data_IF_965978154188
#
_entry.id   IF_965978154188
#
_cell.length_a   1.000
_cell.length_b   1.000
_cell.length_c   1.000
_cell.angle_alpha   90.00
_cell.angle_beta   90.00
_cell.angle_gamma   90.00
#
_symmetry.space_group_name_H-M   'P 1'
#
loop_
_entity.id
_entity.type
_entity.pdbx_description
1 polymer ?
#
# COMPACT_ATOMS: atom_id res chain seq x y z
N UNK A 1 16.61 -10.27 -19.82
CA UNK A 1 15.81 -11.68 -18.86
C UNK A 1 15.93 -12.05 -17.33
N UNK A 2 14.74 -11.66 -17.07
CA UNK A 2 14.96 -11.59 -15.30
C UNK A 2 14.59 -13.14 -15.41
N UNK A 3 15.38 -13.53 -14.32
CA UNK A 3 15.37 -15.05 -14.02
C UNK A 3 14.08 -15.60 -12.98
N UNK A 4 13.33 -16.78 -12.98
CA UNK A 4 12.04 -16.68 -12.64
C UNK A 4 11.80 -17.12 -11.01
N UNK A 5 13.29 -17.11 -10.57
CA UNK A 5 13.12 -17.44 -8.90
C UNK A 5 13.69 -16.68 -7.98
N UNK A 6 13.24 -15.17 -8.55
CA UNK A 6 13.11 -14.01 -7.60
C UNK A 6 11.93 -13.97 -6.20
N UNK A 7 12.39 -14.93 -5.31
CA UNK A 7 11.53 -15.13 -3.80
C UNK A 7 10.75 -14.16 -3.84
N UNK A 8 9.82 -13.28 -4.36
CA UNK A 8 9.16 -11.86 -4.08
C UNK A 8 8.60 -11.66 -2.51
N UNK A 9 8.96 -10.50 -2.07
CA UNK A 9 9.23 -9.87 -0.95
C UNK A 9 7.82 -9.59 -1.22
N UNK A 10 6.69 -10.21 -0.16
CA UNK A 10 5.31 -9.97 0.00
C UNK A 10 5.03 -8.31 -0.01
N UNK A 11 4.28 -8.08 -0.60
CA UNK A 11 3.83 -6.42 -0.61
C UNK A 11 3.40 -5.76 0.43
N UNK A 12 3.51 -4.98 1.21
CA UNK A 12 3.63 -4.34 2.37
C UNK A 12 1.66 -4.09 3.06
N UNK A 13 1.23 -3.17 1.96
CA UNK A 13 -0.27 -3.36 1.99
C UNK A 13 -0.90 -4.86 2.39
N UNK A 14 -0.41 -6.27 1.77
CA UNK A 14 -0.65 -7.25 1.88
C UNK A 14 -0.64 -7.78 3.33
N UNK A 15 0.66 -7.60 3.89
CA UNK A 15 1.35 -8.20 4.99
C UNK A 15 0.14 -7.40 5.95
N UNK A 16 -0.13 -6.29 5.92
CA UNK A 16 -1.14 -4.87 6.60
C UNK A 16 -2.53 -5.62 6.75
N UNK A 17 -2.76 -6.48 5.29
CA UNK A 17 -4.51 -7.14 5.24
C UNK A 17 -4.09 -8.14 6.37
N UNK A 18 -2.96 -8.84 6.43
CA UNK A 18 -3.49 -9.81 7.03
C UNK A 18 -3.40 -9.85 8.70
N UNK A 19 -2.44 -8.41 8.82
CA UNK A 19 -2.68 -7.72 10.92
C UNK A 19 -3.69 -7.16 11.39
N UNK A 20 -4.44 -6.91 9.63
CA UNK A 20 -6.02 -6.15 9.63
C UNK A 20 -7.08 -7.81 10.32
N UNK A 21 -6.86 -8.73 9.41
CA UNK A 21 -8.01 -10.02 9.35
C UNK A 21 -7.22 -10.09 11.14
N UNK A 22 -5.91 -10.39 11.31
CA UNK A 22 -5.42 -10.72 12.93
C UNK A 22 -6.50 -9.54 14.13
N UNK A 23 -6.26 -8.56 13.60
CA UNK A 23 -6.94 -7.67 14.83
C UNK A 23 -8.42 -8.12 14.88
N UNK A 24 -9.39 -8.17 13.50
CA UNK A 24 -10.73 -8.34 13.63
C UNK A 24 -10.94 -9.66 14.23
N UNK A 25 -10.33 -10.67 13.79
CA UNK A 25 -10.63 -11.98 14.51
C UNK A 25 -10.05 -12.26 15.74
N UNK A 26 -9.50 -11.24 16.66
CA UNK A 26 -8.93 -11.06 18.08
C UNK A 26 -9.77 -10.52 18.80
N UNK A 27 -10.60 -9.56 17.72
CA UNK A 27 -12.18 -8.74 18.71
C UNK A 27 -12.95 -9.45 18.81
N UNK A 28 -13.15 -10.46 17.36
CA UNK A 28 -14.52 -11.46 17.69
C UNK A 28 -14.69 -12.84 18.16
N UNK A 29 -12.98 -13.03 18.57
CA UNK A 29 -12.76 -14.33 19.59
C UNK A 29 -12.54 -14.09 20.85
N UNK A 30 -12.04 -13.20 21.25
CA UNK A 30 -11.21 -12.49 22.77
C UNK A 30 -12.60 -12.60 23.67
N UNK A 31 -12.71 -13.50 24.83
CA UNK A 31 -13.56 -13.59 25.70
C UNK A 31 -13.32 -12.10 26.78
N UNK A 32 -11.93 -11.39 26.08
CA UNK A 32 -12.08 -10.17 27.54
C UNK A 32 -12.22 -9.07 26.46
N UNK A 33 -12.30 -8.86 25.23
CA UNK A 33 -13.13 -8.34 24.06
C UNK A 33 -14.17 -7.32 24.74
N UNK A 34 -14.13 -6.09 24.77
CA UNK A 34 -15.41 -5.24 25.40
C UNK A 34 -16.35 -4.63 24.94
N UNK A 35 -16.25 -5.69 23.29
CA UNK A 35 -17.00 -5.35 21.83
C UNK A 35 -17.91 -6.31 22.17
N UNK A 36 -18.69 -7.76 22.67
CA UNK A 36 -19.28 -8.59 23.00
C UNK A 36 -19.22 -9.37 21.58
N UNK A 37 -18.61 -9.80 20.75
CA UNK A 37 -18.33 -10.42 19.42
C UNK A 37 -18.85 -9.25 18.20
N UNK A 38 -19.35 -7.94 19.10
CA UNK A 38 -19.68 -7.22 17.95
C UNK A 38 -18.72 -7.06 16.97
N UNK A 39 -18.80 -6.64 15.24
CA UNK A 39 -17.82 -6.31 14.60
C UNK A 39 -16.80 -4.95 15.00
N UNK A 40 -15.71 -4.67 14.75
CA UNK A 40 -14.69 -4.00 14.65
C UNK A 40 -13.94 -3.59 13.58
N UNK A 41 -13.62 -2.02 13.73
CA UNK A 41 -13.23 -1.59 12.81
C UNK A 41 -11.69 -0.71 12.74
N UNK A 42 -10.58 -1.46 12.37
CA UNK A 42 -9.41 -0.76 12.87
C UNK A 42 -9.39 0.51 11.79
N UNK A 43 -9.24 1.98 12.88
CA UNK A 43 -9.49 2.54 12.68
C UNK A 43 -7.96 3.74 12.18
N UNK A 44 -6.83 3.34 13.09
CA UNK A 44 -5.75 3.59 12.92
C UNK A 44 -4.48 2.42 13.16
N UNK A 45 -3.73 2.09 12.30
CA UNK A 45 -2.66 1.26 12.12
C UNK A 45 -1.24 1.90 11.85
N UNK A 46 -0.31 1.96 13.03
CA UNK A 46 0.81 2.43 13.05
C UNK A 46 2.05 1.12 12.97
N UNK A 47 2.31 1.10 11.30
CA UNK A 47 3.21 -0.51 11.13
C UNK A 47 4.70 -0.06 11.40
N UNK A 48 6.22 -0.61 11.74
CA UNK A 48 7.14 -0.84 11.36
C UNK A 48 7.59 -1.83 10.75
N UNK A 49 7.71 -1.97 9.51
CA UNK A 49 8.41 -3.28 8.94
C UNK A 49 10.16 -3.37 9.36
N UNK A 50 10.36 -3.92 9.98
CA UNK A 50 12.06 -3.72 10.41
C UNK A 50 12.47 -5.09 9.53
N UNK A 51 11.85 -5.68 9.14
CA UNK A 51 12.47 -6.88 8.35
C UNK A 51 11.55 -7.48 6.96
N UNK A 52 12.32 -7.58 5.55
CA UNK A 52 11.34 -7.91 4.89
C UNK A 52 10.69 -9.43 5.16
N UNK A 53 9.55 -9.29 4.98
CA UNK A 53 8.55 -10.40 4.75
C UNK A 53 8.95 -11.73 3.54
N UNK A 54 8.46 -13.43 3.94
CA UNK A 54 8.54 -13.71 2.74
C UNK A 54 7.69 -15.06 2.63
N UNK A 55 7.57 -15.34 1.35
CA UNK A 55 6.48 -16.45 1.01
C UNK A 55 6.61 -17.67 1.85
N UNK A 56 5.37 -17.77 3.09
CA UNK A 56 5.97 -19.64 3.94
C UNK A 56 5.05 -18.90 4.83
N UNK A 57 5.38 -19.83 6.33
CA UNK A 57 4.37 -19.21 7.43
C UNK A 57 4.67 -18.44 7.68
N UNK A 58 4.02 -17.47 9.06
CA UNK A 58 4.61 -16.40 9.93
C UNK A 58 3.86 -16.50 10.90
N UNK A 59 4.21 -16.40 12.19
CA UNK A 59 3.36 -16.22 13.98
C UNK A 59 2.84 -14.89 14.03
N UNK A 60 1.50 -14.92 14.10
CA UNK A 60 0.99 -13.63 14.68
C UNK A 60 0.64 -13.45 15.88
N UNK A 61 1.37 -12.47 16.85
CA UNK A 61 1.15 -12.43 18.15
C UNK A 61 0.41 -11.10 18.63
N UNK A 62 -0.63 -10.83 19.30
CA UNK A 62 -1.57 -10.20 19.82
C UNK A 62 -1.02 -9.72 21.29
N UNK A 63 -0.48 -8.40 21.91
CA UNK A 63 -0.91 -8.04 23.21
C UNK A 63 -1.93 -6.73 23.28
N UNK A 64 -2.58 -6.86 24.00
CA UNK A 64 -3.54 -6.35 24.46
C UNK A 64 -3.12 -5.38 25.36
N UNK A 65 -3.23 -3.66 24.49
CA UNK A 65 -2.47 -2.59 25.30
C UNK A 65 -3.28 -2.06 26.13
N UNK A 66 -4.82 -1.46 25.68
CA UNK A 66 -5.67 -1.21 26.53
C UNK A 66 -7.11 -1.89 25.57
N UNK A 67 -8.23 -2.05 26.64
CA UNK A 67 -9.21 -2.59 25.99
C UNK A 67 -10.08 -1.36 27.01
N UNK A 68 -11.02 -1.07 25.50
CA UNK A 68 -11.78 0.45 26.31
C UNK A 68 -13.40 0.10 25.46
N UNK A 69 -14.34 -0.04 25.82
CA UNK A 69 -15.56 0.24 25.11
C UNK A 69 -15.99 1.02 23.99
N UNK A 70 -15.37 2.19 23.83
CA UNK A 70 -15.10 3.15 22.67
C UNK A 70 -14.02 2.71 21.72
N UNK A 71 -12.68 2.78 22.02
CA UNK A 71 -11.46 2.11 21.58
C UNK A 71 -10.78 0.98 22.57
N UNK A 72 -9.80 0.66 21.49
CA UNK A 72 -8.89 -0.66 22.03
C UNK A 72 -7.85 -0.70 21.16
N UNK A 73 -7.08 -0.72 21.89
CA UNK A 73 -5.54 -0.48 21.07
C UNK A 73 -4.98 -1.87 21.47
N UNK A 74 -4.45 -2.83 20.51
CA UNK A 74 -3.61 -3.94 20.74
C UNK A 74 -2.00 -3.45 20.24
N UNK A 75 -0.81 -4.01 20.53
CA UNK A 75 0.43 -3.97 19.77
C UNK A 75 0.22 -5.60 18.69
N UNK A 76 0.80 -5.46 17.92
CA UNK A 76 0.69 -6.99 16.97
C UNK A 76 2.27 -6.57 16.21
N UNK A 77 2.57 -8.36 16.18
CA UNK A 77 4.16 -8.73 15.80
C UNK A 77 3.82 -9.89 14.56
N UNK A 78 4.57 -9.58 13.26
CA UNK A 78 4.58 -11.03 12.77
C UNK A 78 5.85 -10.62 12.82
N UNK A 79 5.82 -12.38 13.20
CA UNK A 79 7.39 -12.89 12.57
C UNK A 79 7.70 -13.81 11.94
N UNK A 80 8.67 -14.53 11.78
CA UNK A 80 8.87 -15.39 10.38
C UNK A 80 10.00 -16.33 10.79
N UNK A 81 10.41 -17.64 10.54
CA UNK A 81 11.42 -17.98 11.12
C UNK A 81 12.54 -17.71 9.85
N UNK A 82 14.16 -17.91 10.65
CA UNK A 82 15.29 -17.23 9.55
C UNK A 82 15.69 -19.17 9.98
N UNK A 83 16.27 -19.54 9.05
CA UNK A 83 16.99 -20.84 8.59
C UNK A 83 17.87 -21.06 9.46
N UNK A 84 18.52 -20.00 9.94
CA UNK A 84 19.75 -20.46 10.56
C UNK A 84 20.14 -19.30 12.26
N UNK A 85 18.41 -18.52 12.14
CA UNK A 85 18.32 -17.50 13.37
C UNK A 85 17.04 -17.39 14.30
N UNK A 86 16.43 -18.66 14.06
CA UNK A 86 15.23 -19.16 14.71
C UNK A 86 14.06 -17.39 14.25
N UNK A 87 12.94 -17.49 15.27
CA UNK A 87 11.97 -16.65 14.68
C UNK A 87 12.61 -15.05 14.73
N UNK A 88 12.08 -14.58 13.73
CA UNK A 88 12.61 -12.87 13.57
C UNK A 88 11.31 -12.36 13.40
N UNK A 89 11.48 -11.02 14.32
CA UNK A 89 10.38 -10.17 14.20
C UNK A 89 10.77 -9.31 12.87
N UNK A 90 9.32 -9.44 11.52
CA UNK A 90 9.33 -8.60 10.20
C UNK A 90 8.99 -7.50 10.59
N UNK A 91 7.15 -7.33 11.21
CA UNK A 91 6.30 -6.16 11.20
C UNK A 91 5.96 -5.88 13.02
N UNK A 92 6.17 -5.04 13.25
CA UNK A 92 5.60 -4.69 14.49
C UNK A 92 4.53 -3.25 14.41
N UNK A 93 3.94 -3.33 15.25
CA UNK A 93 2.76 -1.90 15.61
C UNK A 93 2.00 -2.20 16.46
N UNK A 94 1.17 -1.06 16.88
CA UNK A 94 -0.13 -1.01 17.08
C UNK A 94 -1.42 -0.35 16.12
N UNK A 95 -1.98 -1.57 16.36
CA UNK A 95 -3.68 -1.22 15.91
C UNK A 95 -4.75 -0.93 16.94
N UNK A 96 -5.51 0.27 16.38
CA UNK A 96 -6.15 1.04 17.63
C UNK A 96 -7.93 0.32 16.48
N UNK A 97 -8.69 0.08 17.28
CA UNK A 97 -10.01 -0.34 16.66
C UNK A 97 -11.10 0.49 17.64
N UNK A 98 -12.31 0.50 17.04
CA UNK A 98 -13.56 1.12 17.45
C UNK A 98 -14.62 0.46 17.05
N UNK A 99 -15.76 0.13 17.44
CA UNK A 99 -16.81 -0.44 17.02
C UNK A 99 -17.25 -0.33 15.91
N UNK A 100 -17.88 -0.87 14.67
CA UNK A 100 -17.99 -0.69 13.49
C UNK A 100 -19.63 0.39 13.45
N UNK A 101 -20.49 0.33 14.49
CA UNK A 101 -21.69 0.90 14.70
C UNK A 101 -21.17 2.72 14.80
N UNK A 102 -20.01 2.74 15.64
CA UNK A 102 -19.80 3.99 15.94
C UNK A 102 -19.15 4.98 14.52
N UNK A 103 -18.76 3.93 13.45
CA UNK A 103 -18.59 4.66 12.19
C UNK A 103 -20.22 5.13 11.22
N UNK A 104 -20.61 4.20 11.77
CA UNK A 104 -22.31 4.38 11.01
C UNK A 104 -23.25 5.40 11.72
N UNK A 105 -23.10 5.88 13.42
CA UNK A 105 -24.43 6.24 13.78
C UNK A 105 -23.84 7.56 14.29
N UNK A 106 -22.12 7.84 14.17
CA UNK A 106 -20.97 9.00 14.74
C UNK A 106 -21.97 9.89 14.02
N UNK A 107 -21.87 11.20 14.33
CA UNK A 107 -21.37 12.58 13.47
C UNK A 107 -20.33 12.76 11.95
N UNK A 108 -21.07 13.37 10.99
CA UNK A 108 -19.95 13.32 10.22
C UNK A 108 -19.92 14.93 9.34
N UNK A 109 -19.17 15.50 9.66
CA UNK A 109 -18.83 16.39 9.49
C UNK A 109 -17.63 16.60 7.77
N UNK A 110 -17.80 16.92 6.64
CA UNK A 110 -17.55 17.11 5.73
C UNK A 110 -16.15 18.14 5.13
N UNK A 111 -15.02 18.00 5.36
CA UNK A 111 -13.85 19.29 5.63
C UNK A 111 -14.49 19.98 3.53
N UNK A 112 -13.49 20.84 3.35
CA UNK A 112 -13.26 21.02 2.03
C UNK A 112 -11.59 21.03 1.84
N UNK A 113 -11.07 20.44 1.27
CA UNK A 113 -9.86 19.94 1.07
C UNK A 113 -9.87 20.32 -0.31
N UNK A 114 -9.12 21.57 -0.49
CA UNK A 114 -8.75 21.64 -1.59
C UNK A 114 -7.70 20.92 -2.12
N UNK A 115 -8.11 19.99 -3.36
CA UNK A 115 -7.16 19.33 -4.07
C UNK A 115 -6.26 19.69 -5.37
N UNK A 116 -5.01 20.30 -5.65
CA UNK A 116 -4.23 20.36 -6.19
C UNK A 116 -2.84 19.57 -7.02
N UNK A 117 -2.58 19.42 -7.85
CA UNK A 117 -3.82 20.01 -8.97
C UNK A 117 -4.78 19.27 -9.21
N UNK A 118 -6.00 19.52 -10.10
CA UNK A 118 -7.13 19.26 -9.87
C UNK A 118 -7.17 17.58 -10.41
N UNK A 119 -7.81 16.31 -10.26
CA UNK A 119 -7.54 15.03 -10.83
C UNK A 119 -7.73 14.85 -12.09
N UNK A 120 -7.30 14.40 -13.68
CA UNK A 120 -7.76 14.22 -14.33
C UNK A 120 -9.18 13.97 -14.80
N UNK A 121 -9.48 14.77 -15.63
CA UNK A 121 -10.79 14.84 -16.26
C UNK A 121 -11.11 13.36 -16.99
N UNK A 122 -12.06 13.02 -16.43
CA UNK A 122 -13.13 12.02 -17.41
C UNK A 122 -13.77 12.51 -18.53
N UNK A 123 -14.83 12.00 -19.26
CA UNK A 123 -15.75 12.05 -20.64
C UNK A 123 -16.52 12.61 -20.25
N UNK A 124 -17.53 12.79 -19.46
CA UNK A 124 -18.62 13.28 -19.06
C UNK A 124 -18.67 15.24 -18.96
N UNK A 125 -19.84 15.83 -19.10
CA UNK A 125 -19.50 17.40 -19.51
C UNK A 125 -18.94 18.10 -18.16
N UNK A 126 -19.43 17.31 -17.09
CA UNK A 126 -18.95 18.08 -15.48
C UNK A 126 -17.63 18.08 -15.19
N UNK A 127 -16.55 16.69 -16.13
CA UNK A 127 -15.39 16.09 -16.38
C UNK A 127 -15.31 14.92 -15.33
N UNK A 128 -16.86 14.49 -15.07
CA UNK A 128 -16.62 13.16 -14.09
C UNK A 128 -16.10 11.70 -15.03
N UNK A 129 -15.76 10.91 -14.28
CA UNK A 129 -15.79 9.55 -15.48
C UNK A 129 -16.73 8.81 -15.73
N UNK A 130 -16.71 8.17 -16.98
CA UNK A 130 -17.50 7.14 -17.06
C UNK A 130 -16.79 6.03 -16.67
N UNK A 131 -17.71 5.29 -15.77
CA UNK A 131 -17.14 4.06 -15.43
C UNK A 131 -17.17 3.12 -16.15
N UNK A 132 -18.16 2.58 -16.49
CA UNK A 132 -18.66 2.04 -17.26
C UNK A 132 -17.77 1.87 -18.76
N UNK A 133 -17.88 2.84 -19.49
CA UNK A 133 -16.50 2.86 -20.46
C UNK A 133 -15.26 2.64 -20.28
N UNK A 134 -14.57 2.72 -19.07
CA UNK A 134 -13.65 3.07 -18.22
C UNK A 134 -13.03 1.59 -17.68
N UNK A 135 -14.08 0.96 -17.33
CA UNK A 135 -14.08 -0.61 -17.35
C UNK A 135 -13.96 -1.68 -18.51
N UNK A 136 -15.05 -1.00 -19.63
CA UNK A 136 -14.99 -2.01 -20.74
C UNK A 136 -13.91 -1.43 -21.76
N UNK A 137 -13.37 -0.57 -21.99
CA UNK A 137 -12.36 0.01 -23.21
C UNK A 137 -11.30 0.49 -22.60
N UNK A 138 -11.00 0.16 -21.23
CA UNK A 138 -9.87 0.70 -20.04
C UNK A 138 -9.73 2.24 -20.50
N UNK A 139 -10.32 2.77 -21.31
CA UNK A 139 -9.97 4.88 -21.00
C UNK A 139 -11.33 5.27 -21.36
N UNK A 140 -11.07 6.71 -20.53
CA UNK A 140 -12.21 7.50 -20.17
C UNK A 140 -11.65 8.71 -19.77
N UNK A 141 -11.58 9.63 -20.94
CA UNK A 141 -11.24 11.24 -20.90
C UNK A 141 -9.59 10.81 -21.14
N UNK A 142 -9.73 11.28 -19.57
CA UNK A 142 -7.52 11.77 -19.84
C UNK A 142 -7.46 9.86 -18.89
N UNK A 143 -8.04 9.34 -18.27
CA UNK A 143 -7.97 8.28 -17.65
C UNK A 143 -8.00 7.16 -18.72
N UNK A 144 -6.99 6.17 -18.29
CA UNK A 144 -6.12 4.74 -19.01
C UNK A 144 -5.50 3.89 -18.59
N UNK A 145 -6.18 2.42 -18.50
CA UNK A 145 -5.39 1.61 -17.86
C UNK A 145 -4.02 1.08 -18.17
N UNK A 146 -3.64 1.43 -16.51
CA UNK A 146 -2.18 0.92 -16.10
C UNK A 146 -2.22 -0.40 -16.63
N UNK A 147 -0.82 -0.87 -17.46
CA UNK A 147 -0.56 -2.00 -17.63
C UNK A 147 -0.15 -3.19 -16.69
N UNK A 148 -0.46 -4.36 -16.38
CA UNK A 148 -0.11 -5.10 -15.06
C UNK A 148 1.63 -5.29 -14.89
N UNK A 149 2.21 -5.40 -13.99
CA UNK A 149 3.98 -5.18 -13.76
C UNK A 149 4.17 -6.41 -13.63
N UNK A 150 4.96 -7.20 -14.50
CA UNK A 150 5.40 -8.46 -14.49
C UNK A 150 6.16 -8.23 -12.85
N UNK A 151 5.96 -9.20 -12.50
CA UNK A 151 7.19 -9.50 -11.06
C UNK A 151 6.62 -8.32 -9.72
N UNK A 152 5.45 -8.00 -9.76
CA UNK A 152 4.21 -7.27 -8.91
C UNK A 152 3.31 -7.96 -8.70
N UNK A 153 3.53 -8.96 -7.92
CA UNK A 153 2.42 -10.20 -8.16
C UNK A 153 0.97 -9.41 -7.49
N UNK A 154 0.95 -8.45 -6.53
CA UNK A 154 -0.02 -7.53 -6.19
C UNK A 154 -0.88 -6.84 -7.44
N UNK A 155 0.14 -6.29 -8.38
CA UNK A 155 -0.88 -5.55 -9.12
C UNK A 155 -1.50 -6.53 -10.25
N UNK A 156 -1.39 -7.40 -10.39
CA UNK A 156 -2.20 -9.27 -10.70
C UNK A 156 -3.37 -8.92 -10.07
N UNK A 157 -3.97 -8.38 -9.21
CA UNK A 157 -4.67 -8.30 -8.12
C UNK A 157 -5.66 -7.45 -8.11
N UNK A 158 -5.40 -6.43 -9.22
CA UNK A 158 -6.01 -4.72 -9.44
C UNK A 158 -5.83 -4.45 -10.67
N UNK A 159 -6.83 -3.70 -11.06
CA UNK A 159 -6.89 -2.72 -12.15
C UNK A 159 -6.48 -1.55 -12.15
N UNK A 160 -5.57 -0.70 -12.27
CA UNK A 160 -5.37 0.36 -12.16
C UNK A 160 -5.56 1.26 -13.23
N UNK A 161 -6.10 2.07 -13.40
CA UNK A 161 -6.25 3.05 -14.04
C UNK A 161 -5.62 4.72 -13.73
N UNK A 162 -5.32 5.44 -14.38
CA UNK A 162 -4.23 6.65 -14.74
C UNK A 162 -4.55 7.43 -15.43
N UNK A 163 -3.40 8.53 -15.25
CA UNK A 163 -2.68 9.19 -16.75
C UNK A 163 -1.29 8.64 -17.43
N UNK A 164 -1.32 8.88 -18.45
CA UNK A 164 0.07 8.45 -19.43
C UNK A 164 1.07 9.44 -18.41
N UNK A 165 2.62 9.13 -18.29
CA UNK A 165 3.37 9.53 -17.42
C UNK A 165 3.68 10.46 -18.77
N UNK A 166 4.53 11.27 -17.86
CA UNK A 166 5.13 12.59 -18.62
C UNK A 166 6.55 12.15 -19.74
N UNK A 167 7.18 12.09 -20.61
CA UNK A 167 8.23 11.46 -21.48
C UNK A 167 9.21 12.08 -20.63
N UNK A 168 9.42 13.33 -19.94
CA UNK A 168 10.49 13.83 -19.29
C UNK A 168 11.00 13.33 -18.16
N UNK A 169 11.82 12.52 -17.55
CA UNK A 169 12.07 12.87 -16.09
C UNK A 169 11.60 14.58 -15.21
N UNK A 170 11.82 15.45 -15.69
CA UNK A 170 11.95 16.87 -15.53
C UNK A 170 10.09 17.17 -14.84
N UNK A 171 9.51 16.29 -15.89
CA UNK A 171 8.20 16.74 -15.96
C UNK A 171 7.23 15.53 -15.00
N UNK A 172 7.73 14.15 -14.90
CA UNK A 172 7.26 13.41 -13.98
C UNK A 172 7.79 13.52 -12.62
N UNK A 173 8.64 14.30 -11.94
CA UNK A 173 9.16 14.77 -10.76
C UNK A 173 7.80 15.67 -10.45
N UNK A 174 7.46 16.20 -11.03
CA UNK A 174 6.32 17.48 -10.84
C UNK A 174 4.98 16.82 -10.61
N UNK A 175 4.63 15.40 -11.31
CA UNK A 175 3.72 15.15 -11.55
C UNK A 175 2.99 14.84 -10.31
N UNK A 176 1.30 14.90 -9.62
CA UNK A 176 1.11 14.38 -8.31
C UNK A 176 0.68 12.78 -9.35
N UNK A 177 0.19 11.68 -8.85
CA UNK A 177 -0.29 10.41 -9.09
C UNK A 177 -1.72 10.20 -8.30
N UNK A 178 -2.61 10.56 -9.37
CA UNK A 178 -4.35 9.81 -8.90
C UNK A 178 -4.30 8.75 -10.07
N UNK A 179 -5.05 7.91 -9.25
CA UNK A 179 -4.88 6.53 -10.03
C UNK A 179 -6.34 5.95 -9.43
N UNK A 180 -7.58 5.45 -10.30
CA UNK A 180 -8.70 4.49 -10.20
C UNK A 180 -7.75 2.78 -9.87
N UNK A 181 -9.21 2.51 -8.93
CA UNK A 181 -8.46 1.06 -8.58
C UNK A 181 -9.78 0.27 -8.75
N UNK A 182 -9.72 -1.03 -9.43
CA UNK A 182 -10.93 -2.29 -9.32
C UNK A 182 -10.01 -2.99 -8.11
N UNK A 183 -10.80 -3.69 -7.47
CA UNK A 183 -10.77 -5.04 -7.34
C UNK A 183 -10.53 -6.28 -7.84
N UNK A 184 -9.64 -7.19 -7.92
CA UNK A 184 -9.60 -8.18 -9.34
C UNK A 184 -8.72 -9.29 -8.80
N UNK A 185 -8.91 -10.33 -7.14
CA UNK A 185 -7.84 -10.73 -6.84
C UNK A 185 -8.28 -12.11 -7.73
N UNK A 186 -6.63 -12.61 -7.76
CA UNK A 186 -6.19 -14.13 -8.33
C UNK A 186 -6.33 -13.23 -9.85
N UNK A 187 -6.99 -11.84 -10.19
CA UNK A 187 -6.53 -11.40 -12.24
C UNK A 187 -8.05 -12.52 -12.58
N UNK A 188 -9.07 -12.49 -11.32
CA UNK A 188 -9.95 -13.51 -12.36
C UNK A 188 -11.53 -11.96 -12.76
N UNK A 189 -12.12 -12.24 -11.67
CA UNK A 189 -13.46 -11.15 -11.84
C UNK A 189 -13.19 -9.91 -10.93
N UNK A 190 -13.38 -8.73 -11.52
CA UNK A 190 -13.31 -7.65 -10.44
C UNK A 190 -14.29 -8.04 -9.22
N UNK A 191 -14.08 -8.24 -7.88
CA UNK A 191 -14.34 -8.07 -6.64
C UNK A 191 -14.63 -6.85 -6.36
N UNK A 192 -15.46 -6.60 -5.56
CA UNK A 192 -15.61 -5.31 -4.35
C UNK A 192 -14.41 -5.54 -3.40
N UNK A 193 -14.20 -4.02 -3.20
CA UNK A 193 -13.28 -3.60 -2.35
C UNK A 193 -13.75 -3.79 -0.98
N UNK A 194 -12.93 -3.82 0.48
CA UNK A 194 -13.24 -4.40 1.59
C UNK A 194 -12.66 -3.36 2.29
N UNK A 195 -12.61 -3.12 3.75
CA UNK A 195 -11.81 -3.10 4.24
C UNK A 195 -10.13 -3.56 4.91
N UNK A 196 -10.44 -4.88 4.51
CA UNK A 196 -9.41 -5.54 4.12
C UNK A 196 -8.26 -5.26 3.58
N UNK A 197 -9.55 -5.62 1.73
CA UNK A 197 -8.43 -5.21 0.47
C UNK A 197 -8.07 -3.61 0.22
N UNK A 198 -8.82 -3.21 1.29
CA UNK A 198 -8.40 -1.31 1.23
C UNK A 198 -6.84 -1.59 2.04
N UNK A 199 -5.98 -2.24 2.27
CA UNK A 199 -4.81 -1.91 3.04
C UNK A 199 -3.90 -2.18 2.09
N UNK A 200 -4.32 -3.37 0.92
CA UNK A 200 -3.20 -3.22 -0.30
C UNK A 200 -3.24 -1.75 -1.37
N UNK A 201 -4.65 -1.35 -1.36
CA UNK A 201 -4.39 -0.06 -2.15
C UNK A 201 -3.75 1.03 -1.52
N UNK A 202 -3.62 0.66 -0.30
CA UNK A 202 -2.79 1.94 0.71
C UNK A 202 -1.56 2.18 0.17
N UNK A 203 -1.12 0.38 -0.14
CA UNK A 203 0.28 0.48 -0.19
C UNK A 203 0.45 0.06 -1.61
N UNK A 204 -0.69 0.00 -2.81
CA UNK A 204 0.05 0.22 -3.83
C UNK A 204 -0.28 1.05 -5.19
N UNK A 205 1.27 1.82 -5.36
CA UNK A 205 0.87 2.71 -6.30
C UNK A 205 2.08 3.01 -7.46
N UNK A 206 2.32 2.12 -8.44
CA UNK A 206 3.34 1.81 -9.28
C UNK A 206 3.44 3.38 -9.98
N UNK A 207 2.55 3.81 -10.48
CA UNK A 207 2.79 4.85 -10.74
C UNK A 207 3.56 6.41 -10.35
N UNK A 208 2.99 5.92 -8.83
CA UNK A 208 4.12 7.25 -8.18
C UNK A 208 5.45 6.53 -7.62
N UNK A 209 5.63 5.23 -7.78
CA UNK A 209 7.00 4.80 -7.78
C UNK A 209 8.17 4.87 -9.21
N UNK A 210 7.27 4.75 -10.24
CA UNK A 210 7.55 5.45 -11.63
C UNK A 210 8.49 6.88 -11.00
N UNK A 211 7.31 7.83 -10.65
CA UNK A 211 7.63 9.20 -10.43
C UNK A 211 9.02 9.57 -9.48
N UNK A 212 8.81 8.26 -8.09
CA UNK A 212 9.89 8.16 -7.45
C UNK A 212 11.36 7.88 -7.79
N UNK A 213 11.16 7.32 -8.98
CA UNK A 213 12.39 6.61 -9.62
C UNK A 213 13.12 7.55 -10.30
N UNK A 214 12.06 8.77 -11.62
CA UNK A 214 12.41 9.64 -11.79
C UNK A 214 13.35 10.33 -10.83
N UNK A 215 12.67 10.57 -9.89
CA UNK A 215 13.34 11.71 -8.55
C UNK A 215 14.82 11.01 -8.03
N UNK A 216 14.63 10.06 -8.10
CA UNK A 216 16.00 9.59 -7.59
C UNK A 216 17.17 9.12 -8.36
N UNK A 217 16.85 9.31 -10.10
CA UNK A 217 17.33 9.50 -11.20
C UNK A 217 17.62 10.82 -11.27
N UNK A 218 16.97 11.39 -11.03
CA UNK A 218 18.06 13.31 -10.96
C UNK A 218 18.84 13.96 -9.99
N UNK A 219 18.41 12.85 -8.38
CA UNK A 219 19.29 13.07 -6.88
C UNK A 219 20.64 12.69 -7.95
N UNK A 220 20.59 11.38 -8.10
CA UNK A 220 22.19 10.91 -8.88
C UNK A 220 22.78 12.08 -9.88
N UNK A 221 22.16 12.13 -10.85
CA UNK A 221 22.41 13.28 -11.90
C UNK A 221 22.85 14.45 -11.03
N UNK A 222 22.55 15.08 -10.32
CA UNK A 222 23.09 16.19 -9.75
C UNK A 222 24.36 15.99 -8.71
N UNK A 223 24.35 14.40 -8.40
CA UNK A 223 26.04 14.70 -7.09
C UNK A 223 27.19 15.40 -7.73
N UNK A 224 27.85 16.37 -7.84
CA UNK A 224 28.97 16.21 -8.17
C UNK A 224 30.33 16.19 -8.47
N UNK A 225 30.27 14.51 -7.64
CA UNK A 225 31.44 13.92 -7.34
C UNK A 225 31.25 12.85 -8.17
N UNK A 226 32.72 12.37 -9.22
CA UNK A 226 32.35 11.19 -10.26
C UNK A 226 32.64 10.14 -9.56
N UNK A 227 33.32 9.74 -8.55
CA UNK A 227 33.69 8.69 -7.90
C UNK A 227 32.17 7.97 -7.31
N UNK A 228 31.23 9.08 -6.64
CA UNK A 228 29.77 8.28 -6.31
C UNK A 228 29.18 8.23 -7.13
N UNK A 229 29.20 8.99 -8.64
CA UNK A 229 28.29 8.46 -9.64
C UNK A 229 28.53 7.42 -10.09
N UNK A 230 30.18 6.92 -10.53
CA UNK A 230 30.30 5.24 -10.46
C UNK A 230 30.31 4.64 -9.75
N UNK A 231 29.62 4.30 -9.09
CA UNK A 231 29.55 3.78 -7.65
C UNK A 231 28.26 3.10 -7.84
N UNK A 232 27.18 4.28 -8.07
CA UNK A 232 25.78 3.98 -8.18
C UNK A 232 25.05 3.97 -9.43
N UNK A 233 24.61 2.99 -9.97
CA UNK A 233 24.00 3.32 -11.40
C UNK A 233 22.70 3.87 -10.94
N UNK A 234 22.28 4.59 -12.50
CA UNK A 234 21.08 5.45 -12.30
C UNK A 234 19.33 4.55 -11.78
N UNK A 235 19.58 3.61 -11.67
CA UNK A 235 18.61 2.32 -11.98
C UNK A 235 18.89 0.88 -11.62
N UNK A 236 18.08 0.15 -11.75
CA UNK A 236 17.15 0.24 -11.09
C UNK A 236 16.67 0.57 -9.57
N UNK A 237 15.68 0.89 -8.96
CA UNK A 237 15.49 1.27 -7.91
C UNK A 237 14.35 0.42 -7.29
N UNK A 238 14.60 -0.21 -5.98
CA UNK A 238 13.68 -0.48 -4.77
C UNK A 238 13.29 0.17 -3.56
N UNK A 239 12.51 0.44 -3.42
CA UNK A 239 11.56 1.48 -2.43
C UNK A 239 11.34 0.83 -1.31
N UNK A 240 11.53 0.29 -0.29
CA UNK A 240 11.02 -0.30 0.70
C UNK A 240 10.61 0.13 1.48
N UNK A 241 9.23 0.11 2.03
CA UNK A 241 8.36 0.85 3.25
C UNK A 241 9.07 0.28 4.03
N UNK A 242 9.27 1.44 5.23
CA UNK A 242 9.87 1.07 6.74
C UNK A 242 9.15 1.49 7.80
N UNK A 243 8.06 2.63 7.74
CA UNK A 243 6.65 2.97 8.23
C UNK A 243 5.68 2.74 7.68
N UNK A 244 4.77 2.60 8.14
CA UNK A 244 3.32 2.96 7.37
C UNK A 244 2.27 2.85 8.59
N UNK A 245 1.73 4.28 8.66
CA UNK A 245 0.19 4.51 9.17
C UNK A 245 -0.59 4.64 8.22
N UNK A 246 -1.98 4.12 9.00
CA UNK A 246 -3.16 4.14 8.25
C UNK A 246 -4.08 4.84 9.78
N UNK A 247 -5.23 5.76 8.41
CA UNK A 247 -6.04 6.32 9.30
C UNK A 247 -7.06 6.03 8.49
N UNK A 248 -8.60 5.25 8.98
CA UNK A 248 -9.44 4.22 8.17
C UNK A 248 -10.96 5.64 8.67
N UNK A 249 -11.48 6.33 8.19
CA UNK A 249 -12.10 7.70 8.57
C UNK A 249 -13.42 7.24 7.91
N UNK A 250 -13.86 6.40 7.41
CA UNK A 250 -14.99 5.99 7.00
C UNK A 250 -15.34 4.23 6.54
N UNK A 251 -15.62 3.17 6.74
CA UNK A 251 -15.81 2.13 6.59
C UNK A 251 -16.45 1.97 5.30
N UNK A 252 -16.01 0.66 4.48
CA UNK A 252 -16.07 0.50 3.46
C UNK A 252 -17.37 -0.36 3.42
N UNK A 253 -18.92 -0.57 3.01
CA UNK A 253 -19.77 -0.98 3.28
C UNK A 253 -19.60 -3.01 3.36
N UNK A 254 -20.93 -3.55 3.24
CA UNK A 254 -20.88 -4.92 3.71
C UNK A 254 -20.49 -5.07 2.02
N UNK A 255 -21.44 -4.85 1.46
CA UNK A 255 -21.47 -4.88 -0.33
C UNK A 255 -20.39 -4.92 -0.98
N UNK A 256 -19.47 -3.86 -0.63
CA UNK A 256 -18.17 -3.05 -0.47
C UNK A 256 -18.48 -2.43 -1.98
N UNK A 257 -17.05 -1.70 -2.52
CA UNK A 257 -16.91 -0.60 -3.17
C UNK A 257 -16.12 -1.42 -4.66
N UNK A 258 -16.91 -0.84 -5.59
CA UNK A 258 -16.02 -1.51 -7.35
C UNK A 258 -15.43 -0.69 -7.36
N UNK A 259 -15.25 0.78 -7.07
CA UNK A 259 -13.51 1.55 -7.43
C UNK A 259 -13.48 2.38 -6.58
N UNK A 260 -12.24 2.44 -6.28
CA UNK A 260 -11.51 3.38 -5.29
C UNK A 260 -10.46 4.22 -6.46
N UNK A 261 -10.82 5.66 -5.47
CA UNK A 261 -9.38 6.43 -6.37
C UNK A 261 -8.56 6.53 -5.28
N UNK A 262 -6.95 6.30 -5.71
CA UNK A 262 -5.95 7.40 -4.78
C UNK A 262 -5.34 8.00 -5.66
N UNK A 263 -5.11 9.26 -4.69
CA UNK A 263 -4.29 10.14 -4.57
C UNK A 263 -2.89 10.38 -3.53
N UNK A 264 -1.88 10.09 -5.10
CA UNK A 264 -0.19 9.28 -4.05
C UNK A 264 0.16 10.98 -4.31
N UNK A 265 1.31 10.98 -3.46
CA UNK A 265 1.90 12.27 -3.10
C UNK A 265 3.12 11.95 -2.52
N UNK A 266 4.30 12.59 -3.00
CA UNK A 266 5.82 12.47 -2.36
C UNK A 266 6.24 13.99 -2.34
N UNK A 267 6.40 14.27 -1.00
CA UNK A 267 6.80 15.69 -0.95
C UNK A 267 8.43 16.00 -1.27
N UNK A 268 8.72 15.08 -0.44
CA UNK A 268 10.56 15.13 -0.63
C UNK A 268 11.41 13.94 -0.83
N UNK A 269 12.45 13.51 -1.84
CA UNK A 269 13.42 12.29 -1.60
C UNK A 269 14.90 13.33 -0.74
N UNK A 270 14.70 12.94 -0.07
CA UNK A 270 16.17 13.60 0.74
C UNK A 270 17.22 12.38 1.59
N UNK A 271 18.55 12.45 1.51
CA UNK A 271 19.33 11.49 1.52
C UNK A 271 19.07 10.22 1.76
N UNK A 272 18.57 9.34 0.52
CA UNK A 272 18.30 8.52 0.01
C UNK A 272 16.38 7.99 0.94
N UNK A 273 15.49 8.35 1.62
CA UNK A 273 14.84 8.32 1.78
C UNK A 273 13.60 9.29 0.87
N UNK A 274 12.08 9.29 1.22
CA UNK A 274 11.11 9.42 0.97
C UNK A 274 9.74 9.23 1.82
N UNK A 275 9.36 10.84 1.53
CA UNK A 275 7.74 10.23 2.24
C UNK A 275 6.77 10.07 0.93
N UNK A 276 5.50 9.09 1.45
CA UNK A 276 4.55 8.68 0.53
C UNK A 276 3.47 9.36 1.29
N UNK A 277 2.59 10.19 1.14
CA UNK A 277 1.13 10.27 1.44
C UNK A 277 -0.05 9.63 0.39
N UNK A 278 -1.03 8.88 0.89
CA UNK A 278 -2.07 8.57 0.47
C UNK A 278 -3.19 8.75 0.73
N UNK A 279 -4.00 9.33 -0.01
CA UNK A 279 -5.72 9.51 0.33
C UNK A 279 -6.26 8.41 -0.70
N UNK A 280 -7.46 7.87 0.04
CA UNK A 280 -8.34 6.77 -0.51
C UNK A 280 -9.45 7.50 -0.76
N UNK A 281 -10.06 7.48 -1.57
CA UNK A 281 -11.86 8.46 -1.75
C UNK A 281 -12.49 7.11 -2.22
N UNK A 282 -14.26 7.22 -2.67
CA UNK A 282 -15.01 6.62 -3.22
C UNK A 282 -15.20 7.57 -4.33
N UNK A 283 -15.95 7.05 -5.08
CA UNK A 283 -16.25 7.69 -6.69
C UNK A 283 -17.67 9.21 -6.05
N UNK A 284 -18.13 8.97 -5.12
CA UNK A 284 -18.94 10.38 -4.73
C UNK A 284 -17.27 11.49 -3.94
N UNK A 285 -16.12 11.30 -4.05
CA UNK A 285 -15.06 11.88 -3.40
C UNK A 285 -15.03 11.88 -2.24
N UNK A 286 -15.87 11.11 -1.38
CA UNK A 286 -16.01 11.08 0.33
C UNK A 286 -14.49 9.92 0.40
N UNK A 287 -13.83 10.45 1.58
CA UNK A 287 -12.17 10.69 2.17
C UNK A 287 -12.57 8.96 2.96
N UNK A 288 -12.24 7.50 2.29
CA UNK A 288 -12.53 6.44 3.34
C UNK A 288 -10.87 6.24 3.95
N UNK A 289 -9.66 6.43 3.69
CA UNK A 289 -8.61 6.31 4.57
C UNK A 289 -7.65 7.29 3.79
N UNK A 290 -6.53 7.78 4.73
CA UNK A 290 -5.36 8.25 4.14
C UNK A 290 -4.45 7.11 4.89
N UNK A 291 -3.11 7.95 4.33
CA UNK A 291 -1.99 6.91 4.90
C UNK A 291 -0.77 7.74 5.11
N UNK A 292 0.26 7.98 5.87
CA UNK A 292 1.74 8.12 5.60
C UNK A 292 2.84 7.11 5.89
N UNK A 293 3.87 6.91 4.53
CA UNK A 293 4.90 6.06 4.99
C UNK A 293 6.32 7.07 4.37
N UNK A 294 6.70 5.91 5.25
CA UNK A 294 8.68 6.37 4.74
C UNK A 294 9.01 5.05 4.15
N UNK A 295 9.67 5.49 3.05
CA UNK A 295 10.46 4.99 2.37
C UNK A 295 11.86 5.10 1.94
N UNK A 296 12.63 3.99 2.11
CA UNK A 296 14.00 3.80 1.51
C UNK A 296 13.49 4.10 0.08
N UNK A 297 15.53 4.51 -0.50
CA UNK A 297 15.47 4.48 -2.04
C UNK A 297 16.79 3.80 -1.97
N UNK A 298 16.76 2.79 -2.66
CA UNK A 298 18.01 2.03 -2.72
C UNK A 298 18.29 1.46 -4.23
N UNK A 299 19.39 0.66 -4.41
CA UNK A 299 19.68 0.51 -5.52
C UNK A 299 18.97 -1.41 -5.64
N UNK A 300 18.14 -1.63 -6.73
CA UNK A 300 17.63 -2.90 -6.55
C UNK A 300 18.35 -4.20 -6.27
N UNK A 301 19.94 -4.29 -6.40
CA UNK A 301 20.51 -5.49 -6.22
C UNK A 301 20.31 -5.56 -4.56
N UNK A 302 20.00 -4.75 -3.72
CA UNK A 302 19.82 -4.87 -2.34
C UNK A 302 18.04 -5.72 -2.03
N UNK A 303 17.55 -5.54 -3.10
CA UNK A 303 15.95 -6.73 -3.30
C UNK A 303 16.43 -7.84 -3.44
N UNK A 304 17.45 -8.35 -4.66
CA UNK A 304 18.06 -9.41 -4.79
C UNK A 304 18.53 -10.29 -3.60
N UNK A 305 19.94 -9.45 -3.09
CA UNK A 305 20.30 -9.87 -2.11
C UNK A 305 19.49 -10.91 -1.00
N UNK A 306 18.63 -10.24 -0.55
CA UNK A 306 17.51 -10.07 0.60
C UNK A 306 16.46 -11.76 -0.18
N UNK A 307 16.18 -11.60 -1.20
CA UNK A 307 15.43 -13.05 -1.54
C UNK A 307 16.11 -14.02 -1.74
N UNK A 308 17.46 -14.35 -1.91
CA UNK A 308 18.73 -15.41 -2.30
C UNK A 308 18.75 -16.10 -0.85
N UNK A 309 18.86 -15.55 0.81
CA UNK A 309 18.93 -15.87 1.83
C UNK A 309 18.78 -17.25 2.47
N UNK A 310 17.75 -18.10 1.33
CA UNK A 310 16.83 -19.43 1.55
C UNK A 310 17.72 -20.21 0.85
N UNK A 311 19.52 -20.88 1.40
CA UNK A 311 19.73 -21.66 0.35
C UNK A 311 19.09 -23.46 0.47
N UNK A 312 18.64 -24.02 -0.78
CA UNK A 312 18.03 -25.32 -0.14
C UNK A 312 19.27 -25.82 0.61
N UNK A 313 18.47 -27.09 1.46
CA UNK A 313 19.19 -28.12 2.27
C UNK A 313 19.33 -29.03 0.78
N UNK A 314 21.08 -29.15 0.80
CA UNK A 314 21.64 -30.36 -0.05
C UNK A 314 21.27 -31.41 0.92
N UNK A 315 20.56 -31.77 1.18
CA UNK A 315 20.45 -33.55 1.35
C UNK A 315 21.45 -34.14 0.80
N UNK A 316 22.31 -34.68 1.72
CA UNK A 316 23.25 -36.15 1.87
C UNK A 316 22.49 -36.98 1.35
N UNK A 317 22.94 -38.03 0.00
CA UNK A 317 22.63 -39.13 -0.01
C UNK A 317 23.98 -39.94 0.87
#
# INVERSE_FOLDING_TARGET
>A
MISPNVDLVPHGGYTTAILYRLTTTHFARSHTSPYRSKPVLPISLQLTFVRPTHVGPATLTVQEVKLGARTSTIQVTLSQDAASKGPQTRVVGYITVSPVETDQEGPVVKGTPIRHPNPPSGSQPDGGVDFAALAETGRDGRWTRFPTIPGMAVSQHTELYGTLPPSTVQERIKSTVDQWARFRPGGQVPARWTNEALMCLLDLFPMALDRLGAMATSAWMSTNDPEDRQSRAPGPFWFPTVSFNVDVKKSIPQEGLAWLHSRVVTQTLRAGRADISVEILDQNGELIATSSQVCMVVGFDRNLKNGKRVQPTQGKL
#
